data_IF_088451716200
#
_entry.id   IF_088451716200
#
_cell.length_a   1.000
_cell.length_b   1.000
_cell.length_c   1.000
_cell.angle_alpha   90.00
_cell.angle_beta   90.00
_cell.angle_gamma   90.00
#
_symmetry.space_group_name_H-M   'P 1'
#
loop_
_entity.id
_entity.type
_entity.pdbx_description
1 polymer ?
#
# COMPACT_ATOMS: atom_id res chain seq x y z
N UNK A 1 -29.58 -2.13 -5.72
CA UNK A 1 -29.91 -1.02 -5.59
C UNK A 1 -27.90 -0.77 -5.36
N UNK A 2 -27.25 -0.31 -6.65
CA UNK A 2 -25.55 0.10 -6.31
C UNK A 2 -25.99 1.69 -6.36
N UNK A 3 -25.49 2.26 -5.04
CA UNK A 3 -25.15 3.48 -4.83
C UNK A 3 -24.46 4.15 -5.71
N UNK A 4 -24.59 4.79 -5.81
CA UNK A 4 -23.42 5.67 -7.34
C UNK A 4 -23.42 7.20 -6.18
N UNK A 5 -22.95 6.93 -5.14
CA UNK A 5 -21.99 7.51 -4.36
C UNK A 5 -20.87 8.16 -5.77
N UNK A 6 -20.85 9.42 -5.95
CA UNK A 6 -20.07 10.44 -6.71
C UNK A 6 -18.56 9.43 -6.81
N UNK A 7 -18.41 8.87 -7.21
CA UNK A 7 -16.78 8.70 -7.09
C UNK A 7 -16.18 9.79 -7.45
N UNK A 8 -15.64 10.18 -6.38
CA UNK A 8 -14.83 11.53 -6.36
C UNK A 8 -13.05 10.84 -6.82
N UNK A 9 -13.02 11.35 -8.30
CA UNK A 9 -11.77 11.09 -9.21
C UNK A 9 -10.88 12.32 -8.41
N UNK A 10 -9.67 12.19 -8.24
CA UNK A 10 -8.63 12.96 -7.75
C UNK A 10 -8.47 13.90 -9.10
N UNK A 11 -8.31 15.21 -8.61
CA UNK A 11 -7.77 16.28 -9.78
C UNK A 11 -6.14 15.76 -9.92
N UNK A 12 -5.26 15.89 -11.26
CA UNK A 12 -3.88 15.61 -11.26
C UNK A 12 -3.07 16.70 -10.08
N UNK A 13 -3.32 17.46 -10.12
CA UNK A 13 -2.58 18.24 -9.09
C UNK A 13 -2.98 17.90 -7.15
N UNK A 14 -4.00 17.10 -7.39
CA UNK A 14 -4.13 16.24 -5.84
C UNK A 14 -3.13 15.05 -6.18
N UNK A 15 -2.90 14.56 -6.74
CA UNK A 15 -2.00 13.43 -7.03
C UNK A 15 -0.93 13.41 -7.13
N UNK A 16 -0.70 14.63 -8.04
CA UNK A 16 1.13 14.74 -7.82
C UNK A 16 1.39 15.16 -5.91
N UNK A 17 0.60 15.97 -6.03
CA UNK A 17 0.89 16.19 -4.18
C UNK A 17 0.99 15.31 -3.43
N UNK A 18 -0.01 13.90 -3.89
CA UNK A 18 0.07 12.64 -3.01
C UNK A 18 1.12 11.97 -3.62
N UNK A 19 1.87 11.94 -4.25
CA UNK A 19 2.75 11.35 -5.51
C UNK A 19 4.36 11.38 -4.46
N UNK A 20 4.24 13.31 -4.36
CA UNK A 20 5.52 13.58 -3.94
C UNK A 20 5.53 13.38 -2.37
N UNK A 21 4.19 13.42 -1.26
CA UNK A 21 4.05 13.27 0.19
C UNK A 21 4.70 11.92 0.13
N UNK A 22 4.37 10.80 -0.94
CA UNK A 22 4.99 9.51 -0.33
C UNK A 22 6.22 9.16 -0.78
N UNK A 23 6.91 9.74 -1.75
CA UNK A 23 8.26 9.95 -2.29
C UNK A 23 9.07 10.37 -1.11
N UNK A 24 8.69 11.60 -0.54
CA UNK A 24 9.55 12.15 0.64
C UNK A 24 9.50 11.26 2.00
N UNK A 25 8.30 10.68 2.01
CA UNK A 25 7.77 9.71 3.07
C UNK A 25 9.06 8.47 2.96
N UNK A 26 9.28 7.89 1.50
CA UNK A 26 10.33 7.06 1.15
C UNK A 26 11.38 7.48 2.07
N UNK A 27 11.64 8.19 1.27
CA UNK A 27 13.32 9.21 1.66
C UNK A 27 13.33 8.91 2.97
N UNK A 28 12.74 9.59 3.72
CA UNK A 28 12.62 9.86 5.71
C UNK A 28 12.83 8.14 5.97
N UNK A 29 12.11 7.27 5.65
CA UNK A 29 12.14 6.29 5.99
C UNK A 29 13.68 5.42 5.71
N UNK A 30 13.97 5.50 4.70
CA UNK A 30 15.42 5.00 4.77
C UNK A 30 16.55 5.30 4.94
N UNK A 31 16.47 6.82 5.17
CA UNK A 31 17.10 7.68 6.05
C UNK A 31 17.28 7.24 7.43
N UNK A 32 15.73 6.89 8.12
CA UNK A 32 15.63 6.67 9.38
C UNK A 32 16.47 4.82 9.45
N UNK A 33 16.36 3.93 8.67
CA UNK A 33 16.98 2.22 8.37
C UNK A 33 18.28 2.94 8.55
N UNK A 34 18.69 3.69 7.58
CA UNK A 34 20.46 4.06 7.58
C UNK A 34 21.07 4.27 8.99
N UNK A 35 20.00 5.17 9.46
CA UNK A 35 20.64 5.64 10.86
C UNK A 35 21.02 4.53 12.19
N UNK A 36 19.78 3.84 12.07
CA UNK A 36 19.31 2.32 12.54
C UNK A 36 20.67 1.24 12.33
N UNK A 37 21.02 0.84 11.06
CA UNK A 37 21.73 0.56 10.69
C UNK A 37 23.16 0.69 11.14
N UNK A 38 23.60 2.09 11.30
CA UNK A 38 25.11 2.39 11.53
C UNK A 38 25.03 2.56 13.13
N UNK A 39 23.76 2.77 13.66
CA UNK A 39 23.85 2.64 15.05
C UNK A 39 24.29 1.20 15.38
N UNK A 40 23.21 0.19 14.82
CA UNK A 40 23.31 -1.41 14.98
C UNK A 40 23.36 -1.86 13.65
N UNK A 41 24.76 -1.87 13.25
CA UNK A 41 25.70 -2.79 12.41
C UNK A 41 24.61 -4.45 11.99
N UNK A 42 24.38 -5.09 13.10
CA UNK A 42 23.71 -6.48 12.89
C UNK A 42 22.29 -6.47 12.44
N UNK A 43 21.29 -5.15 12.34
CA UNK A 43 20.00 -5.07 12.01
C UNK A 43 19.98 -4.69 10.32
N UNK A 44 21.45 -4.08 9.80
CA UNK A 44 21.50 -3.62 8.45
C UNK A 44 20.59 -4.87 7.37
N UNK A 45 21.03 -6.20 7.71
CA UNK A 45 20.47 -7.15 6.56
C UNK A 45 18.96 -7.30 6.91
N UNK A 46 18.21 -6.46 7.58
CA UNK A 46 16.87 -6.66 7.73
C UNK A 46 15.68 -5.64 6.78
N UNK A 47 17.08 -4.32 6.76
CA UNK A 47 16.41 -3.53 5.78
C UNK A 47 17.13 -2.98 4.30
N UNK A 48 18.16 -4.48 4.30
CA UNK A 48 18.73 -4.50 2.90
C UNK A 48 18.47 -5.88 2.22
N UNK A 49 17.70 -5.60 1.02
CA UNK A 49 17.53 -7.26 0.28
C UNK A 49 18.60 -7.74 -0.23
N UNK A 50 18.69 -8.99 0.77
CA UNK A 50 19.78 -10.06 0.43
C UNK A 50 19.80 -10.76 -0.90
N UNK A 51 19.56 -9.44 -2.11
CA UNK A 51 19.62 -10.19 -3.92
C UNK A 51 21.10 -10.58 -3.47
N UNK A 52 21.46 -11.63 -3.75
CA UNK A 52 22.67 -12.22 -4.52
C UNK A 52 22.02 -11.25 -6.21
N UNK A 53 22.94 -10.73 -6.96
CA UNK A 53 22.66 -10.45 -8.28
C UNK A 53 22.66 -11.52 -9.14
N UNK A 54 21.34 -11.84 -9.80
CA UNK A 54 21.74 -13.05 -10.27
C UNK A 54 21.37 -12.43 -12.13
N UNK A 55 23.01 -13.04 -12.56
CA UNK A 55 23.78 -12.74 -13.67
C UNK A 55 22.98 -12.27 -14.90
N UNK A 56 21.69 -12.15 -14.76
CA UNK A 56 20.92 -11.78 -16.33
C UNK A 56 20.74 -10.60 -16.57
N UNK A 57 21.87 -9.94 -17.01
CA UNK A 57 21.58 -8.88 -18.37
C UNK A 57 20.20 -7.77 -18.09
N UNK A 58 20.40 -7.18 -17.35
CA UNK A 58 19.54 -6.12 -17.57
C UNK A 58 19.91 -4.99 -16.45
N UNK A 59 19.67 -3.87 -17.05
CA UNK A 59 20.23 -2.59 -16.12
C UNK A 59 19.19 -2.92 -14.68
N UNK A 60 19.56 -3.23 -13.50
CA UNK A 60 18.82 -3.22 -12.17
C UNK A 60 18.41 -2.07 -11.59
N UNK A 61 17.78 -1.21 -12.21
CA UNK A 61 17.32 0.14 -12.14
C UNK A 61 16.30 -0.25 -10.75
N UNK A 62 16.59 0.56 -9.71
CA UNK A 62 15.67 0.63 -9.09
C UNK A 62 14.07 1.39 -9.84
N UNK A 63 13.44 0.60 -9.96
CA UNK A 63 12.32 0.84 -10.70
C UNK A 63 11.24 1.44 -9.99
N UNK A 64 11.01 3.04 -9.53
CA UNK A 64 10.00 3.43 -8.81
C UNK A 64 8.93 3.10 -9.98
N UNK A 65 7.71 2.66 -9.08
CA UNK A 65 5.83 2.55 -9.27
C UNK A 65 5.31 3.12 -8.96
N UNK A 66 4.52 4.08 -10.11
CA UNK A 66 3.55 4.73 -9.50
C UNK A 66 2.36 4.24 -9.05
N UNK A 67 1.66 4.16 -7.75
CA UNK A 67 0.32 3.12 -8.06
C UNK A 67 -0.82 4.14 -7.49
N UNK A 68 -2.07 4.04 -8.01
CA UNK A 68 -3.14 4.86 -7.87
C UNK A 68 -4.33 3.87 -7.93
N UNK A 69 -5.42 3.89 -7.41
CA UNK A 69 -6.77 3.60 -7.41
C UNK A 69 -7.61 3.68 -6.14
N UNK A 70 -9.01 3.09 -6.46
CA UNK A 70 -9.98 3.05 -5.12
C UNK A 70 -10.08 1.75 -4.63
N UNK A 71 -10.21 1.92 -3.52
CA UNK A 71 -9.80 0.92 -2.24
C UNK A 71 -10.57 0.84 -1.31
N UNK A 72 -11.69 -0.23 -1.21
CA UNK A 72 -12.75 -0.86 -0.17
C UNK A 72 -11.73 -1.44 0.76
N UNK A 73 -12.28 -1.10 2.10
CA UNK A 73 -11.86 -1.88 3.46
C UNK A 73 -12.77 -1.84 4.01
N UNK A 74 -13.20 -3.14 4.72
CA UNK A 74 -14.20 -3.71 5.11
C UNK A 74 -14.14 -4.91 6.22
N UNK A 75 -14.94 -5.13 7.54
CA UNK A 75 -14.53 -6.06 8.22
C UNK A 75 -15.95 -6.78 8.13
N UNK A 76 -15.66 -8.61 7.68
CA UNK A 76 -16.32 -9.23 7.56
C UNK A 76 -16.22 -10.28 8.50
N UNK A 77 -17.62 -11.27 8.82
CA UNK A 77 -17.48 -11.87 10.11
C UNK A 77 -18.12 -13.19 9.28
N UNK A 78 -17.72 -14.12 9.42
CA UNK A 78 -17.91 -15.58 9.13
C UNK A 78 -18.03 -16.43 10.37
N UNK A 79 -19.18 -17.23 9.93
CA UNK A 79 -19.84 -18.08 11.10
C UNK A 79 -18.47 -19.09 11.32
N UNK A 80 -18.31 -19.27 12.89
CA UNK A 80 -16.77 -20.10 13.46
C UNK A 80 -15.84 -20.12 13.42
N UNK A 81 -15.56 -18.36 12.80
CA UNK A 81 -14.39 -17.50 12.40
C UNK A 81 -14.33 -16.28 13.82
N UNK A 82 -12.67 -15.80 13.42
CA UNK A 82 -13.07 -14.47 13.67
C UNK A 82 -12.54 -13.38 12.39
N UNK A 83 -13.68 -12.56 13.15
CA UNK A 83 -13.62 -11.44 11.86
C UNK A 83 -12.33 -11.24 11.13
N UNK A 84 -12.34 -10.78 10.05
CA UNK A 84 -11.41 -10.24 9.16
C UNK A 84 -11.53 -9.30 8.44
N UNK A 85 -10.21 -8.15 8.35
CA UNK A 85 -10.20 -7.11 7.84
C UNK A 85 -9.80 -7.49 5.78
N UNK A 86 -10.85 -6.84 4.73
CA UNK A 86 -10.27 -7.02 3.97
C UNK A 86 -10.19 -5.91 3.03
N UNK A 87 -9.09 -5.78 2.85
CA UNK A 87 -8.75 -4.58 1.62
C UNK A 87 -8.53 -4.88 -0.05
N UNK A 88 -9.74 -4.06 -0.76
CA UNK A 88 -9.41 -4.69 -1.74
C UNK A 88 -9.90 -3.62 -3.00
N UNK A 89 -9.30 -3.59 -3.96
CA UNK A 89 -8.94 -2.52 -5.13
C UNK A 89 -9.48 -3.07 -6.35
N UNK A 90 -10.19 -2.75 -7.09
CA UNK A 90 -10.80 -3.36 -8.85
C UNK A 90 -11.27 -1.81 -9.35
N UNK A 91 -10.04 -1.50 -10.68
CA UNK A 91 -8.47 -1.67 -10.44
C UNK A 91 -8.35 -1.09 -9.87
N UNK A 92 -7.14 -1.19 -9.62
CA UNK A 92 -5.41 -0.49 -9.44
C UNK A 92 -4.55 -0.24 -10.87
N UNK A 93 -4.07 1.12 -10.66
CA UNK A 93 -3.28 1.45 -11.54
C UNK A 93 -1.78 1.04 -10.97
N UNK A 94 -0.64 0.65 -11.98
CA UNK A 94 0.35 0.28 -11.50
C UNK A 94 1.48 0.45 -12.60
N UNK A 95 2.33 1.81 -12.74
CA UNK A 95 3.29 1.82 -13.79
C UNK A 95 4.14 2.94 -13.39
N UNK A 96 5.16 3.41 -14.49
CA UNK A 96 6.19 4.14 -14.49
C UNK A 96 6.02 5.42 -14.46
N UNK A 97 4.78 5.99 -14.51
CA UNK A 97 4.32 7.50 -14.95
C UNK A 97 2.84 7.62 -13.80
N UNK A 98 2.70 8.73 -13.20
CA UNK A 98 1.64 8.99 -12.53
C UNK A 98 0.79 8.60 -13.61
N UNK A 99 -0.51 7.38 -12.88
CA UNK A 99 -1.67 7.31 -13.61
C UNK A 99 -1.85 6.84 -14.41
N UNK A 100 -0.39 5.92 -15.14
CA UNK A 100 -0.71 5.30 -16.53
C UNK A 100 0.08 4.15 -16.45
N UNK A 101 -0.91 2.99 -16.31
CA UNK A 101 0.19 1.78 -16.42
C UNK A 101 -0.96 0.48 -16.25
N UNK A 102 -0.25 -0.53 -16.15
CA UNK A 102 -1.32 -1.65 -16.25
C UNK A 102 -2.09 -1.94 -15.09
N UNK A 103 -3.15 -2.29 -15.19
CA UNK A 103 -4.98 -2.75 -14.45
C UNK A 103 -4.38 -4.05 -13.58
N UNK A 104 -4.52 -3.55 -12.67
CA UNK A 104 -4.35 -4.73 -11.36
C UNK A 104 -5.21 -4.77 -10.62
N UNK A 105 -5.62 -5.75 -9.35
CA UNK A 105 -6.33 -6.02 -8.79
C UNK A 105 -5.85 -6.21 -7.36
N UNK A 106 -6.16 -5.18 -5.80
CA UNK A 106 -5.57 -5.73 -4.78
C UNK A 106 -6.42 -6.30 -4.14
N UNK A 107 -5.98 -7.53 -3.62
CA UNK A 107 -6.48 -8.37 -2.67
C UNK A 107 -5.74 -8.63 -1.43
N UNK A 108 -6.21 -7.60 -0.34
CA UNK A 108 -5.42 -8.26 0.94
C UNK A 108 -6.30 -8.35 2.00
N UNK A 109 -5.69 -9.00 3.06
CA UNK A 109 -6.68 -9.72 4.05
C UNK A 109 -5.65 -9.16 6.01
N UNK A 110 -6.16 -8.81 6.70
CA UNK A 110 -5.95 -8.32 8.20
C UNK A 110 -6.73 -9.53 9.18
N UNK A 111 -5.78 -10.42 9.84
CA UNK A 111 -6.39 -11.95 10.34
C UNK A 111 -6.97 -10.52 11.63
N UNK A 112 -7.97 -11.14 12.58
CA UNK A 112 -8.53 -10.07 13.40
C UNK A 112 -8.61 -10.65 14.69
N UNK A 113 -9.56 -10.79 15.73
CA UNK A 113 -9.15 -11.19 16.62
C UNK A 113 -10.58 -10.96 17.22
N UNK A 114 -11.23 -10.77 18.42
CA UNK A 114 -12.52 -10.64 19.20
C UNK A 114 -12.11 -9.05 19.45
N UNK A 115 -11.34 -8.38 19.30
CA UNK A 115 -11.75 -6.86 19.20
C UNK A 115 -11.10 -6.09 18.09
N UNK A 116 -11.22 -6.91 17.03
CA UNK A 116 -11.29 -6.16 15.38
C UNK A 116 -12.14 -5.14 15.68
N UNK A 117 -11.77 -3.73 15.01
CA UNK A 117 -12.97 -2.66 14.65
C UNK A 117 -13.18 -3.11 13.46
N UNK A 118 -14.61 -2.62 13.82
CA UNK A 118 -16.16 -2.65 12.57
C UNK A 118 -15.61 -1.52 11.95
N UNK A 119 -15.02 -1.70 10.70
CA UNK A 119 -14.33 -0.84 9.09
C UNK A 119 -15.05 -1.07 8.34
N UNK A 120 -15.72 -0.03 7.60
CA UNK A 120 -16.71 0.18 6.59
C UNK A 120 -16.59 1.49 5.58
N UNK A 121 -15.26 1.41 4.76
CA UNK A 121 -14.45 2.62 4.25
C UNK A 121 -14.81 1.57 2.51
N UNK A 122 -15.86 2.83 1.96
CA UNK A 122 -15.76 2.60 0.52
C UNK A 122 -15.05 3.57 -0.67
N UNK A 123 -14.63 2.91 -1.48
CA UNK A 123 -14.27 4.14 -2.68
C UNK A 123 -13.25 5.48 -2.03
N UNK A 124 -12.31 4.32 -1.26
CA UNK A 124 -10.83 5.70 -0.86
C UNK A 124 -10.21 5.64 -1.97
N UNK A 125 -9.58 6.60 -2.66
CA UNK A 125 -8.69 6.82 -3.69
C UNK A 125 -7.39 6.95 -2.60
N UNK A 126 -6.70 5.79 -3.32
CA UNK A 126 -4.95 5.88 -2.19
C UNK A 126 -4.05 5.77 -3.64
N UNK A 127 -2.92 6.84 -3.54
CA UNK A 127 -2.27 6.85 -4.35
C UNK A 127 -0.40 6.70 -3.68
N UNK A 128 0.50 6.53 -3.73
CA UNK A 128 1.91 6.86 -3.56
C UNK A 128 2.48 5.93 -4.71
N UNK A 129 4.36 6.13 -4.45
CA UNK A 129 5.52 5.86 -4.93
C UNK A 129 6.03 4.42 -4.10
N UNK A 130 6.30 3.45 -4.83
CA UNK A 130 7.19 2.32 -4.52
C UNK A 130 8.07 1.96 -5.27
N UNK A 131 9.32 2.00 -4.47
CA UNK A 131 10.94 1.72 -4.74
C UNK A 131 11.32 0.53 -4.69
N UNK A 132 11.37 -0.17 -6.03
CA UNK A 132 11.89 -1.81 -5.33
C UNK A 132 12.44 -2.00 -7.22
N UNK A 133 13.44 -3.63 -6.88
CA UNK A 133 13.87 -3.72 -8.25
C UNK A 133 13.39 -5.09 -9.06
N UNK A 134 12.06 -5.52 -8.27
CA UNK A 134 11.61 -6.22 -9.00
C UNK A 134 9.99 -6.14 -9.10
N UNK A 135 8.92 -6.18 -9.80
CA UNK A 135 7.71 -5.81 -9.99
C UNK A 135 6.98 -6.18 -8.48
N UNK A 136 5.92 -5.44 -8.06
CA UNK A 136 5.15 -6.05 -7.31
C UNK A 136 3.99 -6.75 -7.29
N UNK A 137 3.63 -6.73 -8.45
CA UNK A 137 2.59 -7.12 -9.39
C UNK A 137 2.68 -8.79 -9.17
N UNK A 138 1.63 -10.10 -8.78
CA UNK A 138 1.61 -11.09 -8.62
C UNK A 138 2.85 -11.51 -7.63
N UNK A 139 2.95 -10.70 -6.91
CA UNK A 139 4.02 -10.98 -5.36
C UNK A 139 3.24 -10.89 -4.00
N UNK A 140 3.58 -11.55 -3.77
CA UNK A 140 3.02 -11.86 -1.87
C UNK A 140 3.51 -10.50 -1.14
N UNK A 141 2.85 -9.34 -0.34
CA UNK A 141 3.10 -8.38 0.21
C UNK A 141 2.70 -8.52 1.11
N UNK A 142 3.58 -8.22 2.40
CA UNK A 142 3.19 -7.49 3.94
C UNK A 142 2.10 -6.34 3.51
N UNK A 143 1.62 -5.80 4.04
CA UNK A 143 1.29 -4.37 4.46
C UNK A 143 0.97 -3.74 6.02
N UNK A 144 0.72 -2.76 5.93
CA UNK A 144 0.27 -2.03 7.38
C UNK A 144 -0.66 -0.97 7.09
N UNK A 145 -1.68 -1.09 7.40
CA UNK A 145 -2.74 0.03 6.86
C UNK A 145 -2.62 0.97 8.29
N UNK A 146 -2.37 2.77 8.15
CA UNK A 146 -2.38 3.13 9.37
C UNK A 146 -3.88 4.04 9.35
N UNK A 147 -4.78 3.97 9.98
CA UNK A 147 -6.22 4.60 10.14
C UNK A 147 -5.77 6.43 11.04
N UNK A 148 -5.64 6.89 10.44
CA UNK A 148 -4.97 7.89 11.68
C UNK A 148 -6.71 9.05 11.07
N UNK A 149 -6.78 10.17 12.51
CA UNK A 149 -8.32 11.31 11.85
C UNK A 149 -8.24 11.88 10.91
N UNK A 150 -7.38 12.20 10.19
CA UNK A 150 -7.05 12.85 8.64
C UNK A 150 -6.94 12.17 8.33
N UNK A 151 -5.98 10.91 7.40
CA UNK A 151 -5.78 10.19 6.80
C UNK A 151 -5.48 8.60 7.10
N UNK A 152 -5.70 7.67 5.76
CA UNK A 152 -5.72 6.21 5.27
C UNK A 152 -4.14 6.51 4.78
N UNK A 153 -3.04 5.57 5.64
CA UNK A 153 -1.56 5.67 5.21
C UNK A 153 -1.59 3.72 4.75
N UNK A 154 -1.59 3.21 3.21
CA UNK A 154 -1.61 1.80 3.43
C UNK A 154 0.20 2.04 3.20
N UNK A 155 0.86 1.06 3.87
CA UNK A 155 2.37 1.04 3.87
C UNK A 155 2.32 -0.51 3.30
N UNK A 156 3.62 -0.12 2.53
CA UNK A 156 3.76 -2.03 1.50
C UNK A 156 5.20 -2.15 2.03
N UNK A 157 5.28 -3.53 2.11
CA UNK A 157 6.31 -4.04 2.64
C UNK A 157 6.69 -5.77 1.66
N UNK A 158 7.53 -5.79 2.15
CA UNK A 158 8.21 -7.07 1.14
C UNK A 158 9.12 -7.98 2.41
N UNK A 159 9.04 -9.02 2.81
CA UNK A 159 9.35 -9.22 4.26
C UNK A 159 9.69 -7.75 5.38
N UNK A 160 10.90 -7.80 5.56
CA UNK A 160 10.80 -6.58 6.16
C UNK A 160 11.23 -4.83 5.73
N UNK A 161 11.46 -5.54 4.29
CA UNK A 161 11.90 -4.05 3.49
C UNK A 161 10.74 -3.30 3.21
N UNK A 162 10.89 -2.02 3.27
CA UNK A 162 10.26 -1.07 2.81
C UNK A 162 10.17 -0.38 1.65
N UNK A 163 9.20 -0.75 0.96
CA UNK A 163 8.62 -0.41 -0.72
C UNK A 163 8.07 0.96 -0.53
N UNK A 164 7.36 1.25 0.01
CA UNK A 164 6.24 2.95 0.22
C UNK A 164 5.27 2.88 1.05
N UNK A 165 4.63 4.09 0.57
CA UNK A 165 3.63 4.34 1.53
C UNK A 165 2.63 4.77 0.51
N UNK A 166 1.06 4.21 0.51
CA UNK A 166 -0.01 4.82 -0.48
C UNK A 166 -0.89 5.83 0.84
N UNK A 167 -1.45 6.92 0.24
CA UNK A 167 -1.74 7.57 0.78
C UNK A 167 -3.39 8.24 0.62
N UNK A 168 -4.01 8.05 1.38
CA UNK A 168 -5.52 8.76 0.83
C UNK A 168 -5.60 10.02 -0.06
N UNK A 169 -6.52 10.42 -0.53
CA UNK A 169 -6.04 11.34 -1.40
C UNK A 169 -7.14 12.61 -0.54
N UNK A 170 -8.45 11.92 -0.29
CA UNK A 170 -9.33 12.49 0.17
C UNK A 170 -9.55 12.50 1.56
N UNK A 171 -9.74 13.49 2.71
CA UNK A 171 -9.70 13.08 4.13
C UNK A 171 -11.24 12.20 3.81
N UNK A 172 -11.11 11.27 3.96
CA UNK A 172 -12.16 10.11 4.19
C UNK A 172 -13.35 11.00 5.58
N UNK A 173 -14.41 10.93 5.67
CA UNK A 173 -15.23 11.43 7.11
C UNK A 173 -14.83 10.03 8.34
N UNK A 174 -13.39 10.05 8.76
CA UNK A 174 -13.29 9.11 9.58
C UNK A 174 -13.32 9.70 10.66
N UNK A 175 -13.91 8.91 11.68
CA UNK A 175 -14.67 9.03 12.87
C UNK A 175 -13.67 8.11 13.56
N UNK A 176 -12.05 8.39 13.76
CA UNK A 176 -10.98 7.78 14.60
C UNK A 176 -10.84 9.03 15.62
N UNK A 177 -10.98 8.41 16.70
CA UNK A 177 -10.25 9.38 18.11
C UNK A 177 -8.86 9.17 18.44
N UNK A 178 -8.21 8.01 18.03
CA UNK A 178 -6.76 7.40 17.67
C UNK A 178 -6.31 7.35 16.40
N UNK A 179 -5.08 6.76 16.49
CA UNK A 179 -4.33 5.92 15.16
C UNK A 179 -4.73 4.77 15.81
N UNK A 180 -4.97 4.28 14.42
CA UNK A 180 -4.76 2.76 14.34
C UNK A 180 -4.35 1.99 13.48
N UNK A 181 -3.51 1.02 13.92
CA UNK A 181 -2.76 0.36 13.08
C UNK A 181 -2.93 -0.97 12.64
N UNK A 182 -2.71 -1.66 11.63
CA UNK A 182 -3.36 -3.03 11.26
C UNK A 182 -2.41 -3.55 10.53
N UNK A 183 -2.26 -4.67 10.75
CA UNK A 183 -0.99 -5.15 9.79
C UNK A 183 -1.72 -6.76 8.75
N UNK A 184 -1.24 -6.88 7.65
CA UNK A 184 -1.54 -8.14 7.14
C UNK A 184 -1.22 -8.33 5.81
N UNK A 185 -1.76 -9.03 4.66
CA UNK A 185 -0.98 -9.91 3.65
C UNK A 185 -2.20 -9.60 2.75
N UNK A 186 -1.15 -9.08 1.54
CA UNK A 186 -2.44 -9.19 0.18
C UNK A 186 -1.20 -8.85 -1.04
N UNK A 187 -1.66 -8.74 -2.33
CA UNK A 187 -1.20 -9.32 -3.58
C UNK A 187 -1.73 -8.08 -4.52
N UNK A 188 -0.89 -7.60 -5.91
CA UNK A 188 -1.60 -6.81 -6.82
C UNK A 188 -1.64 -7.84 -7.65
N UNK A 189 -2.82 -8.49 -8.25
CA UNK A 189 -2.93 -9.49 -9.33
C UNK A 189 -2.86 -8.73 -10.69
N UNK A 190 -2.22 -8.73 -11.73
CA UNK A 190 -2.84 -8.75 -13.04
C UNK A 190 -4.11 -8.70 -13.48
N UNK A 191 -4.90 -7.73 -13.67
CA UNK A 191 -6.30 -7.96 -14.57
C UNK A 191 -5.64 -8.26 -16.33
N UNK A 192 -6.12 -9.55 -16.48
CA UNK A 192 -6.04 -10.65 -17.74
C UNK A 192 -7.60 -9.88 -18.40
N UNK A 193 -7.23 -9.14 -19.60
CA UNK A 193 -8.60 -8.83 -20.65
C UNK A 193 -8.95 -10.38 -21.10
N UNK A 194 -9.95 -10.25 -20.59
CA UNK A 194 -10.98 -11.82 -21.56
C UNK A 194 -11.44 -11.14 -22.19
#
# INVERSE_FOLDING_TARGET
MMNIENLLTPSNEEMQNIFELSKNRYEQEILHYEALAKEKPELAPLFAENVKPDSLTSPTLRQTEFISGHFNINTYYQYGSYPFIQLSSYPAIIGHEPNTGKKTSFNGYIQGGFNTPILNFNNIHLGGVVNYAQSIINAPLNFQLYINPRNLVLRLLRGNIYLGDLFSVYQSHILVTYPIVLSGIGTFNLIQHQ
#
